data_IF_117281405167
#
_entry.id   IF_117281405167
#
_cell.length_a   1.000
_cell.length_b   1.000
_cell.length_c   1.000
_cell.angle_alpha   90.00
_cell.angle_beta   90.00
_cell.angle_gamma   90.00
#
_symmetry.space_group_name_H-M   'P 1'
#
loop_
_entity.id
_entity.type
_entity.pdbx_description
1 polymer ?
#
# COMPACT_ATOMS: atom_id res chain seq x y z
N UNK A 1 -10.51 5.89 6.17
CA UNK A 1 -10.44 4.11 5.65
C UNK A 1 -9.69 4.39 4.38
N UNK A 2 -8.48 3.20 4.20
CA UNK A 2 -8.05 2.97 3.75
C UNK A 2 -8.17 1.33 2.73
N UNK A 3 -8.14 1.04 1.49
CA UNK A 3 -7.92 -0.52 0.71
C UNK A 3 -6.89 -0.53 0.65
N UNK A 4 -6.13 -1.28 0.81
CA UNK A 4 -5.04 -1.96 0.03
C UNK A 4 -5.25 -3.55 -0.87
N UNK A 5 -4.84 -3.25 -1.96
CA UNK A 5 -5.15 -4.51 -2.60
C UNK A 5 -3.72 -4.98 -3.13
N UNK A 6 -3.17 -6.38 -2.44
CA UNK A 6 -2.23 -6.90 -2.60
C UNK A 6 -2.59 -8.64 -4.23
N UNK A 7 -1.60 -8.96 -4.42
CA UNK A 7 -2.33 -9.84 -5.59
C UNK A 7 -0.64 -10.70 -6.02
N UNK A 8 -0.83 -11.81 -6.31
CA UNK A 8 0.36 -12.37 -6.88
C UNK A 8 -0.39 -13.11 -8.32
N UNK A 9 -0.31 -12.78 -9.43
CA UNK A 9 -0.60 -12.80 -10.63
C UNK A 9 0.53 -13.87 -11.53
N UNK A 10 -0.03 -14.61 -12.29
CA UNK A 10 1.17 -15.54 -13.21
C UNK A 10 1.32 -14.93 -14.50
N UNK A 11 3.23 -14.85 -14.72
CA UNK A 11 3.03 -13.50 -15.61
C UNK A 11 4.05 -13.87 -16.63
N UNK A 12 4.28 -15.65 -16.56
CA UNK A 12 5.16 -16.26 -17.59
C UNK A 12 4.87 -16.52 -19.11
N UNK A 13 3.42 -16.93 -18.82
CA UNK A 13 2.57 -16.47 -20.55
C UNK A 13 1.85 -15.70 -20.91
N UNK A 14 1.86 -15.79 -22.22
CA UNK A 14 1.16 -14.30 -22.95
C UNK A 14 0.14 -13.68 -22.07
N UNK A 15 -0.55 -14.95 -22.16
CA UNK A 15 -2.72 -14.89 -21.57
C UNK A 15 -2.56 -14.23 -20.31
N UNK A 16 -1.83 -14.45 -19.46
CA UNK A 16 -1.44 -14.37 -18.08
C UNK A 16 -0.94 -12.72 -17.52
N UNK A 17 -0.03 -12.60 -18.55
CA UNK A 17 0.68 -11.41 -18.57
C UNK A 17 -0.56 -10.21 -18.78
N UNK A 18 -1.32 -10.81 -19.70
CA UNK A 18 -2.41 -9.57 -20.63
C UNK A 18 -3.48 -9.39 -19.00
N UNK A 19 -3.90 -11.01 -18.67
CA UNK A 19 -4.59 -10.71 -17.24
C UNK A 19 -4.31 -9.55 -16.47
N UNK A 20 -3.14 -10.58 -16.25
CA UNK A 20 -2.13 -9.06 -15.03
C UNK A 20 -2.43 -8.02 -15.54
N UNK A 21 -2.31 -7.44 -16.29
CA UNK A 21 -2.15 -5.60 -17.15
C UNK A 21 -3.27 -5.38 -17.09
N UNK A 22 -4.69 -6.29 -17.69
CA UNK A 22 -5.64 -5.87 -17.47
C UNK A 22 -5.79 -5.40 -15.88
N UNK A 23 -5.86 -6.29 -15.17
CA UNK A 23 -6.29 -5.96 -14.13
C UNK A 23 -5.54 -4.86 -13.07
N UNK A 24 -4.34 -4.73 -13.22
CA UNK A 24 -3.47 -3.43 -13.03
C UNK A 24 -4.55 -2.00 -13.38
N UNK A 25 -4.89 -2.11 -14.36
CA UNK A 25 -5.38 -0.97 -15.75
C UNK A 25 -7.16 -0.39 -14.58
N UNK A 26 -7.26 -2.18 -14.25
CA UNK A 26 -8.64 -1.90 -13.78
C UNK A 26 -8.70 -1.25 -12.47
N UNK A 27 -7.74 -2.03 -11.65
CA UNK A 27 -7.49 -0.62 -10.32
C UNK A 27 -7.26 0.57 -10.68
N UNK A 28 -6.81 0.74 -11.44
CA UNK A 28 -6.12 2.37 -11.33
C UNK A 28 -7.43 2.88 -12.00
N UNK A 29 -7.87 2.45 -12.89
CA UNK A 29 -9.80 3.01 -13.27
C UNK A 29 -9.67 3.78 -12.33
N UNK A 30 -10.51 2.52 -11.24
CA UNK A 30 -11.22 2.48 -10.01
C UNK A 30 -10.43 3.81 -8.94
N UNK A 31 -9.42 3.98 -9.14
CA UNK A 31 -8.89 4.92 -8.08
C UNK A 31 -7.37 4.62 -7.41
N UNK A 32 -7.64 3.83 -7.67
CA UNK A 32 -6.17 2.77 -7.07
C UNK A 32 -5.03 3.82 -7.29
N UNK A 33 -3.76 3.98 -6.10
CA UNK A 33 -2.37 4.20 -6.85
C UNK A 33 -1.68 3.23 -6.28
N UNK A 34 -0.49 2.48 -7.07
CA UNK A 34 0.40 1.06 -6.84
C UNK A 34 1.38 2.19 -5.67
N UNK A 35 1.74 1.68 -4.62
CA UNK A 35 2.04 1.63 -3.72
C UNK A 35 3.76 0.79 -3.97
N UNK A 36 3.70 -0.18 -4.12
CA UNK A 36 4.85 -1.13 -4.82
C UNK A 36 4.16 -2.06 -5.58
N UNK A 37 4.95 -2.80 -6.48
CA UNK A 37 4.61 -3.81 -7.42
C UNK A 37 3.65 -4.82 -6.69
N UNK A 38 2.62 -5.17 -7.47
CA UNK A 38 1.57 -6.14 -6.86
C UNK A 38 0.42 -5.55 -6.03
N UNK A 39 0.58 -4.19 -4.96
CA UNK A 39 0.36 -3.53 -4.06
C UNK A 39 -0.52 -2.13 -4.71
N UNK A 40 -1.45 -2.27 -4.35
CA UNK A 40 -2.04 -0.95 -4.64
C UNK A 40 -3.13 -0.34 -3.58
N UNK A 41 -3.38 1.11 -3.94
CA UNK A 41 -3.63 1.23 -2.26
C UNK A 41 -5.10 2.50 -2.61
N UNK A 42 -5.75 2.76 -1.96
CA UNK A 42 -6.71 3.93 -1.97
C UNK A 42 -7.69 4.33 -1.32
N UNK A 43 -7.84 5.31 -0.90
CA UNK A 43 -8.69 6.20 0.13
C UNK A 43 -9.95 6.12 -0.17
N UNK A 44 -10.61 5.49 0.85
CA UNK A 44 -11.80 5.20 0.83
C UNK A 44 -12.79 6.44 1.53
N UNK A 45 -12.90 6.60 2.48
CA UNK A 45 -13.29 7.80 3.13
C UNK A 45 -13.57 6.77 4.76
N UNK A 46 -15.15 6.31 4.35
CA UNK A 46 -15.45 5.24 5.43
C UNK A 46 -15.41 3.88 4.65
N UNK A 47 -16.11 2.94 5.96
CA UNK A 47 -15.90 1.74 5.73
C UNK A 47 -17.17 0.90 4.64
N UNK A 48 -18.24 1.84 4.79
CA UNK A 48 -19.14 1.47 4.01
C UNK A 48 -19.31 1.50 2.63
N UNK A 49 -17.89 2.56 2.15
CA UNK A 49 -17.38 2.68 0.97
C UNK A 49 -16.75 1.26 0.51
N UNK A 50 -16.09 0.90 1.47
CA UNK A 50 -15.45 0.18 0.33
C UNK A 50 -15.75 -1.27 0.20
N UNK A 51 -17.18 -1.40 0.82
CA UNK A 51 -18.15 -2.98 0.34
C UNK A 51 -18.17 -2.36 -1.13
N UNK A 52 -18.76 -1.89 -1.96
CA UNK A 52 -19.15 -2.03 -3.40
C UNK A 52 -17.58 -1.49 -3.61
N UNK A 53 -16.54 -1.22 -3.43
CA UNK A 53 -15.28 -1.47 -4.32
C UNK A 53 -14.58 -3.14 -4.15
N UNK A 54 -14.90 -3.48 -3.23
CA UNK A 54 -14.64 -4.71 -2.93
C UNK A 54 -15.40 -5.63 -3.76
N UNK A 55 -16.72 -5.87 -3.95
CA UNK A 55 -17.57 -6.34 -4.94
C UNK A 55 -17.10 -6.35 -6.15
N UNK A 56 -16.91 -4.89 -6.44
CA UNK A 56 -16.09 -4.30 -7.97
C UNK A 56 -15.21 -5.48 -8.41
N UNK A 57 -14.05 -5.46 -7.25
CA UNK A 57 -12.71 -6.29 -7.49
C UNK A 57 -13.25 -7.22 -7.82
N UNK A 58 -13.76 -8.22 -7.17
CA UNK A 58 -14.53 -9.47 -7.02
C UNK A 58 -15.07 -10.29 -8.29
N UNK A 59 -15.74 -8.93 -9.31
CA UNK A 59 -16.17 -9.39 -10.22
C UNK A 59 -15.29 -9.00 -11.39
N UNK A 60 -14.28 -8.37 -11.26
CA UNK A 60 -12.99 -8.11 -12.35
C UNK A 60 -11.78 -9.28 -12.06
N UNK A 61 -11.60 -9.88 -11.24
CA UNK A 61 -10.40 -10.95 -10.63
C UNK A 61 -10.03 -11.56 -11.92
N UNK A 62 -8.62 -12.09 -12.28
CA UNK A 62 -8.09 -12.77 -13.14
C UNK A 62 -8.48 -13.96 -13.22
N UNK A 63 -8.32 -14.69 -14.08
CA UNK A 63 -8.61 -15.95 -13.94
C UNK A 63 -7.85 -17.34 -13.52
N UNK A 64 -6.59 -16.49 -12.96
CA UNK A 64 -5.51 -17.54 -12.55
C UNK A 64 -4.64 -16.33 -11.21
N UNK A 65 -3.88 -16.72 -10.09
CA UNK A 65 -4.14 -15.89 -9.37
C UNK A 65 -4.69 -15.73 -7.93
N UNK A 66 -4.13 -14.92 -7.49
CA UNK A 66 -4.12 -14.67 -5.78
C UNK A 66 -4.53 -13.11 -5.98
N UNK A 67 -5.65 -12.45 -5.15
CA UNK A 67 -6.11 -11.46 -4.87
C UNK A 67 -6.56 -11.02 -3.15
N UNK A 68 -5.65 -10.51 -2.82
CA UNK A 68 -6.04 -10.24 -0.78
C UNK A 68 -6.33 -8.74 -1.19
N UNK A 69 -7.08 -8.40 -0.19
CA UNK A 69 -7.86 -7.13 0.36
C UNK A 69 -7.49 -6.68 1.62
N UNK A 70 -6.91 -5.92 1.95
CA UNK A 70 -6.86 -5.49 3.48
C UNK A 70 -6.99 -4.35 3.87
N UNK A 71 -8.42 -4.08 4.68
CA UNK A 71 -8.70 -2.65 4.84
C UNK A 71 -7.32 -1.70 6.83
N UNK A 72 -7.12 -0.45 6.26
CA UNK A 72 -6.16 0.24 7.48
C UNK A 72 -7.07 1.58 7.58
N UNK A 73 -7.21 1.66 8.92
CA UNK A 73 -7.40 2.82 9.03
C UNK A 73 -6.32 4.05 8.67
N UNK A 74 -6.99 5.10 9.21
CA UNK A 74 -5.98 6.61 8.61
C UNK A 74 -4.82 6.20 8.81
N UNK A 75 -5.00 6.32 10.18
CA UNK A 75 -3.76 6.21 11.35
C UNK A 75 -3.03 5.03 10.72
N UNK A 76 -3.12 4.14 10.80
CA UNK A 76 -2.28 2.28 10.23
C UNK A 76 -1.94 2.99 9.45
N UNK A 77 -2.65 3.49 8.14
CA UNK A 77 -2.04 3.66 6.56
C UNK A 77 -0.76 5.02 7.17
N UNK A 78 -1.13 6.00 7.90
CA UNK A 78 -0.14 6.79 7.89
C UNK A 78 1.48 5.89 8.91
N UNK A 79 1.15 5.45 9.81
CA UNK A 79 2.12 4.88 10.21
C UNK A 79 2.86 3.83 9.46
N UNK A 80 2.95 3.47 8.30
CA UNK A 80 3.32 2.48 7.38
C UNK A 80 5.08 3.36 7.36
N UNK A 81 5.92 2.40 7.35
CA UNK A 81 7.12 2.46 7.23
C UNK A 81 7.50 1.94 6.13
N UNK A 82 8.38 3.00 4.99
CA UNK A 82 8.77 2.56 3.64
C UNK A 82 10.63 2.55 3.86
N UNK A 83 10.86 1.06 3.67
CA UNK A 83 12.33 1.60 3.22
C UNK A 83 12.84 1.44 1.99
N UNK A 84 13.15 2.07 1.38
CA UNK A 84 14.12 1.70 -0.33
C UNK A 84 15.13 2.38 0.02
N UNK A 85 16.61 2.24 -0.39
CA UNK A 85 17.78 2.43 -0.57
C UNK A 85 18.49 3.13 0.49
N UNK A 86 18.55 2.46 1.67
CA UNK A 86 18.89 2.41 2.94
C UNK A 86 17.54 3.28 3.71
N UNK A 87 16.94 4.04 3.04
CA UNK A 87 16.47 5.23 3.65
C UNK A 87 14.86 4.97 4.11
N UNK A 88 14.19 5.43 5.14
CA UNK A 88 13.08 5.18 5.65
C UNK A 88 12.36 6.38 5.22
N UNK A 89 11.08 6.01 4.77
CA UNK A 89 10.02 6.62 4.05
C UNK A 89 8.59 7.14 4.71
N UNK A 90 8.11 8.03 4.81
CA UNK A 90 6.25 7.90 5.35
C UNK A 90 5.95 7.37 3.74
N UNK A 91 4.50 6.68 4.52
CA UNK A 91 3.56 6.68 3.18
C UNK A 91 2.87 7.91 2.90
N UNK A 92 2.44 8.03 1.65
CA UNK A 92 1.46 9.18 0.94
C UNK A 92 0.80 9.79 2.04
N UNK A 93 0.31 11.13 2.07
CA UNK A 93 -0.45 11.66 3.23
C UNK A 93 -2.35 11.02 3.15
N UNK A 94 -2.52 11.64 3.62
CA UNK A 94 -4.29 11.22 3.69
C UNK A 94 -4.72 12.58 2.49
N UNK A 95 -5.69 12.57 2.01
CA UNK A 95 -6.48 13.57 1.47
C UNK A 95 -6.64 14.94 2.20
N UNK A 96 -6.62 15.82 2.11
CA UNK A 96 -6.65 17.24 2.97
C UNK A 96 -7.85 17.41 4.16
N UNK A 97 -9.05 16.77 3.46
CA UNK A 97 -9.94 16.46 5.12
C UNK A 97 -9.07 15.92 6.29
N UNK A 98 -8.19 15.33 6.13
CA UNK A 98 -7.36 14.63 7.41
C UNK A 98 -6.55 14.92 7.92
N UNK A 99 -5.54 16.21 6.90
CA UNK A 99 -4.37 16.63 7.28
C UNK A 99 -4.12 17.40 8.28
N UNK A 100 -5.00 18.06 8.75
CA UNK A 100 -5.30 18.67 10.22
C UNK A 100 -5.11 17.57 11.88
N UNK A 101 -5.41 16.23 11.19
CA UNK A 101 -5.58 15.19 12.35
C UNK A 101 -3.83 15.09 12.16
N UNK A 102 -3.28 14.84 11.20
CA UNK A 102 -2.06 14.36 10.94
C UNK A 102 -0.64 15.16 10.89
N UNK A 103 -0.80 16.39 10.99
CA UNK A 103 0.46 17.55 11.53
C UNK A 103 0.64 17.43 12.77
N UNK A 104 -0.15 17.21 13.91
CA UNK A 104 -0.41 17.12 15.43
C UNK A 104 0.72 15.84 16.11
N UNK A 105 0.92 14.83 15.08
CA UNK A 105 1.37 13.42 15.57
C UNK A 105 2.55 13.18 14.76
N UNK A 106 2.64 14.13 13.63
CA UNK A 106 3.76 13.78 12.71
C UNK A 106 5.14 14.92 13.31
N UNK A 107 5.20 15.88 13.67
CA UNK A 107 6.12 16.76 14.88
C UNK A 107 6.55 15.94 15.79
N UNK A 108 5.80 14.94 16.66
CA UNK A 108 6.53 14.02 17.43
C UNK A 108 7.11 13.05 16.87
N UNK A 109 7.10 12.39 16.06
CA UNK A 109 7.54 10.93 15.49
C UNK A 109 8.48 11.28 14.42
N UNK A 110 9.05 12.35 13.74
CA UNK A 110 10.16 13.36 13.53
C UNK A 110 11.20 13.36 13.93
N UNK A 111 11.18 13.88 15.12
CA UNK A 111 12.26 13.37 16.21
C UNK A 111 13.06 12.21 16.39
N UNK A 112 12.15 11.49 16.39
CA UNK A 112 12.50 10.03 16.84
C UNK A 112 13.06 9.21 15.36
N UNK A 113 12.47 8.95 14.68
CA UNK A 113 12.86 8.92 13.04
C UNK A 113 14.19 9.26 12.91
N UNK A 114 15.17 10.18 12.99
CA UNK A 114 16.03 10.88 12.58
C UNK A 114 17.36 9.80 13.37
N UNK A 115 16.96 9.32 14.40
CA UNK A 115 17.79 9.05 15.20
C UNK A 115 18.26 7.32 14.76
N UNK A 116 16.91 6.85 14.55
CA UNK A 116 16.96 5.44 14.46
C UNK A 116 17.22 4.99 12.56
N UNK A 117 17.45 5.78 11.87
CA UNK A 117 17.68 5.66 10.54
C UNK A 117 18.75 4.94 10.53
N UNK A 118 20.29 5.74 10.64
CA UNK A 118 21.39 5.17 10.96
C UNK A 118 21.99 3.64 11.48
N UNK A 119 21.06 3.37 12.44
CA UNK A 119 21.84 2.49 13.13
C UNK A 119 20.85 1.17 12.69
N UNK A 120 19.50 1.12 12.69
CA UNK A 120 18.66 -0.37 12.17
C UNK A 120 19.10 -0.95 11.09
N UNK A 121 19.01 0.15 9.92
CA UNK A 121 18.82 -0.11 8.40
C UNK A 121 20.30 -1.06 8.13
N UNK A 122 21.66 -0.62 8.73
CA UNK A 122 23.06 -1.73 8.51
C UNK A 122 22.78 -2.57 9.26
N UNK A 123 22.09 -2.81 10.26
CA UNK A 123 21.95 -3.82 11.07
C UNK A 123 21.56 -4.99 10.30
N UNK A 124 20.04 -4.55 9.85
CA UNK A 124 18.78 -5.26 9.24
C UNK A 124 19.76 -6.05 8.30
N UNK A 125 20.60 -4.92 7.13
CA UNK A 125 21.11 -5.82 5.96
C UNK A 125 22.48 -6.58 6.73
N UNK A 126 22.86 -6.26 7.50
CA UNK A 126 24.14 -7.26 8.27
C UNK A 126 23.53 -8.68 8.96
N UNK A 127 22.39 -8.89 8.96
CA UNK A 127 21.62 -9.93 9.69
C UNK A 127 21.27 -10.80 8.66
N UNK A 128 20.83 -9.94 7.65
CA UNK A 128 20.16 -10.63 6.69
C UNK A 128 19.12 -11.64 6.25
N UNK A 129 17.70 -10.57 7.79
CA UNK A 129 16.96 -11.11 8.16
C UNK A 129 15.80 -11.01 6.89
N UNK A 130 15.29 -12.51 6.62
CA UNK A 130 14.35 -12.76 5.72
C UNK A 130 12.80 -12.36 6.03
N UNK A 131 12.20 -11.49 5.33
CA UNK A 131 10.97 -11.06 5.41
C UNK A 131 9.88 -12.39 4.89
#
# INVERSE_FOLDING_TARGET
>A
MWLMVMFDLPVVEEENRKEANRFRKFLEKEGFSMAQFSVYAKFCGTRERMTPIINKINENLPPKGKVSAIQFTDKQYGGIIHMSNRQVMKSKEPPDQLMLFFEETNDLEDNEQIEDQDIDLNKAEEQNIPF
#
